data_IF_424732379745
#
_entry.id   IF_424732379745
#
_cell.length_a   1.000
_cell.length_b   1.000
_cell.length_c   1.000
_cell.angle_alpha   90.00
_cell.angle_beta   90.00
_cell.angle_gamma   90.00
#
_symmetry.space_group_name_H-M   'P 1'
#
loop_
_entity.id
_entity.type
_entity.pdbx_description
1 polymer ?
#
# COMPACT_ATOMS: atom_id res chain seq x y z
N UNK A 1 13.84 -15.62 21.76
CA UNK A 1 12.87 -14.32 20.90
C UNK A 1 11.79 -16.19 20.06
N UNK A 2 11.24 -16.98 21.08
CA UNK A 2 10.27 -17.96 20.58
C UNK A 2 8.56 -17.41 20.99
N UNK A 3 8.11 -16.09 21.51
CA UNK A 3 6.91 -15.73 22.25
C UNK A 3 5.65 -15.18 21.05
N UNK A 4 6.49 -14.59 20.27
CA UNK A 4 5.47 -13.56 19.01
C UNK A 4 4.49 -14.60 18.18
N UNK A 5 5.06 -16.35 17.82
CA UNK A 5 4.57 -16.58 16.53
C UNK A 5 3.40 -17.78 17.16
N UNK A 6 2.96 -17.34 18.31
CA UNK A 6 2.68 -18.57 18.70
C UNK A 6 1.26 -18.11 19.10
N UNK A 7 0.87 -16.73 19.09
CA UNK A 7 -0.50 -16.10 19.53
C UNK A 7 -1.22 -15.97 17.66
N UNK A 8 -2.36 -16.68 17.68
CA UNK A 8 -3.50 -16.36 16.67
C UNK A 8 -3.31 -15.26 16.01
N UNK A 9 -3.07 -14.04 17.00
CA UNK A 9 -3.50 -12.48 15.81
C UNK A 9 -1.75 -12.63 15.18
N UNK A 10 -1.03 -13.10 15.48
CA UNK A 10 0.72 -12.80 14.59
C UNK A 10 0.49 -13.74 13.80
N UNK A 11 0.01 -14.67 13.48
CA UNK A 11 0.13 -15.78 11.92
C UNK A 11 -1.80 -14.98 11.19
N UNK A 12 -2.13 -14.44 11.85
CA UNK A 12 -3.67 -13.95 11.39
C UNK A 12 -2.80 -12.64 10.36
N UNK A 13 -2.21 -12.02 11.20
CA UNK A 13 -0.99 -10.51 10.56
C UNK A 13 -0.09 -11.17 9.74
N UNK A 14 0.82 -12.32 9.65
CA UNK A 14 1.57 -12.44 8.54
C UNK A 14 0.61 -12.97 7.60
N UNK A 15 -0.13 -13.61 7.66
CA UNK A 15 -0.74 -14.61 6.38
C UNK A 15 -1.50 -13.54 5.41
N UNK A 16 -2.07 -12.23 6.54
CA UNK A 16 -2.98 -11.07 5.37
C UNK A 16 -1.93 -10.44 5.24
N UNK A 17 -1.03 -10.09 5.48
CA UNK A 17 0.02 -9.55 4.88
C UNK A 17 0.68 -10.31 3.44
N UNK A 18 1.18 -11.51 3.73
CA UNK A 18 1.44 -12.41 2.50
C UNK A 18 0.23 -12.01 1.35
N UNK A 19 -1.31 -12.15 1.74
CA UNK A 19 -2.18 -11.52 0.36
C UNK A 19 -2.27 -10.37 0.03
N UNK A 20 -1.58 -9.75 0.77
CA UNK A 20 -1.87 -7.82 0.77
C UNK A 20 -0.46 -7.88 -0.59
N UNK A 21 0.53 -8.02 -0.13
CA UNK A 21 1.72 -7.99 -1.08
C UNK A 21 1.11 -8.54 -2.28
N UNK A 22 0.92 -9.97 -2.36
CA UNK A 22 0.14 -10.58 -3.49
C UNK A 22 -0.68 -9.57 -4.76
N UNK A 23 -1.77 -9.30 -3.98
CA UNK A 23 -2.61 -8.54 -4.37
C UNK A 23 -1.81 -7.52 -4.75
N UNK A 24 -1.26 -6.44 -3.91
CA UNK A 24 -0.63 -5.33 -4.40
C UNK A 24 0.38 -5.55 -5.72
N UNK A 25 1.09 -6.65 -5.81
CA UNK A 25 1.92 -6.78 -7.17
C UNK A 25 1.25 -7.27 -7.86
N UNK A 26 -0.14 -7.81 -7.71
CA UNK A 26 -0.97 -8.56 -9.46
C UNK A 26 -1.60 -6.84 -9.59
N UNK A 27 -2.00 -6.59 -8.82
CA UNK A 27 -2.44 -4.77 -9.23
C UNK A 27 -1.50 -4.19 -10.29
N UNK A 28 -0.15 -3.74 -9.55
CA UNK A 28 0.61 -3.17 -10.02
C UNK A 28 1.23 -3.87 -11.69
N UNK A 29 1.18 -4.78 -11.73
CA UNK A 29 1.45 -5.72 -13.07
C UNK A 29 0.37 -6.17 -14.09
N UNK A 30 -0.77 -5.72 -13.54
CA UNK A 30 -2.01 -5.54 -14.33
C UNK A 30 -2.85 -4.46 -15.17
N UNK A 31 -3.35 -4.46 -15.93
CA UNK A 31 -3.72 -3.28 -16.83
C UNK A 31 -4.75 -2.35 -16.18
N UNK A 32 -4.57 -1.59 -15.65
CA UNK A 32 -5.42 -0.28 -15.15
C UNK A 32 -6.42 -0.21 -15.52
N UNK A 33 -7.74 0.05 -15.00
CA UNK A 33 -8.86 0.07 -15.24
C UNK A 33 -9.32 -1.19 -15.78
N UNK A 34 -9.06 -2.93 -15.74
CA UNK A 34 -9.68 -3.77 -16.33
C UNK A 34 -10.45 -4.23 -15.54
N UNK A 35 -11.57 -5.33 -15.66
CA UNK A 35 -12.33 -6.09 -14.41
C UNK A 35 -11.85 -7.01 -13.64
N UNK A 36 -10.57 -7.70 -14.07
CA UNK A 36 -9.10 -7.96 -13.00
C UNK A 36 -8.67 -7.06 -12.19
N UNK A 37 -8.33 -6.14 -12.38
CA UNK A 37 -7.93 -4.72 -11.45
C UNK A 37 -8.38 -4.62 -10.52
N UNK A 38 -9.69 -4.34 -11.30
CA UNK A 38 -10.64 -3.82 -10.07
C UNK A 38 -10.90 -4.90 -9.02
N UNK A 39 -11.21 -6.22 -9.29
CA UNK A 39 -11.29 -7.14 -8.25
C UNK A 39 -10.47 -7.59 -7.88
N UNK A 40 -9.11 -7.49 -7.96
CA UNK A 40 -8.20 -7.77 -7.04
C UNK A 40 -7.49 -6.17 -6.66
N UNK A 41 -8.19 -5.57 -6.73
CA UNK A 41 -7.93 -4.34 -6.16
C UNK A 41 -8.94 -4.43 -4.65
N UNK A 42 -9.74 -4.39 -5.11
CA UNK A 42 -10.69 -4.94 -3.45
C UNK A 42 -10.14 -5.94 -2.69
N UNK A 43 -9.54 -7.14 -3.06
CA UNK A 43 -8.92 -7.80 -2.26
C UNK A 43 -7.80 -7.41 -1.48
N UNK A 44 -7.05 -6.48 -2.31
CA UNK A 44 -5.92 -5.58 -2.16
C UNK A 44 -6.41 -4.61 -1.13
N UNK A 45 -7.44 -3.74 -1.25
CA UNK A 45 -8.06 -3.04 -0.35
C UNK A 45 -8.54 -3.43 1.22
N UNK A 46 -8.96 -4.54 0.76
CA UNK A 46 -9.31 -5.50 2.36
C UNK A 46 -8.45 -5.76 2.60
N UNK A 47 -7.04 -6.71 2.36
CA UNK A 47 -6.35 -7.57 2.82
C UNK A 47 -5.43 -6.12 3.65
N UNK A 48 -5.34 -4.72 2.91
CA UNK A 48 -3.98 -4.24 3.59
C UNK A 48 -5.00 -3.41 5.12
N UNK A 49 -5.93 -3.23 4.67
CA UNK A 49 -7.01 -2.65 5.67
C UNK A 49 -7.28 -3.63 7.25
N UNK A 50 -6.95 -4.76 6.79
CA UNK A 50 -6.98 -5.53 7.72
C UNK A 50 -5.40 -5.85 8.33
N UNK A 51 -4.43 -6.12 7.57
CA UNK A 51 -3.35 -5.60 8.15
C UNK A 51 -2.78 -4.53 8.94
N UNK A 52 -3.23 -3.52 8.62
CA UNK A 52 -3.15 -2.24 8.82
C UNK A 52 -4.03 -2.65 10.81
N UNK A 53 -5.37 -2.97 10.01
CA UNK A 53 -5.55 -3.08 11.90
C UNK A 53 -5.33 -3.98 12.63
N UNK A 54 -4.40 -5.04 12.56
CA UNK A 54 -4.25 -6.09 12.81
C UNK A 54 -2.65 -6.16 13.65
N UNK A 55 -1.85 -4.64 12.93
CA UNK A 55 -0.98 -4.27 13.62
C UNK A 55 -0.77 -3.64 14.56
N UNK A 56 -2.33 -3.36 15.61
CA UNK A 56 -2.70 -2.57 16.41
C UNK A 56 -3.15 -3.45 17.74
N UNK A 57 -3.28 -4.77 17.17
CA UNK A 57 -3.51 -5.85 18.11
C UNK A 57 -2.14 -6.74 18.66
N UNK A 58 -1.04 -6.19 17.90
CA UNK A 58 0.05 -6.48 17.81
C UNK A 58 0.99 -5.72 18.97
N UNK A 59 1.09 -6.01 20.06
CA UNK A 59 2.04 -5.07 21.14
C UNK A 59 3.21 -5.40 20.52
N UNK A 60 3.99 -4.56 20.16
CA UNK A 60 5.68 -4.60 19.29
C UNK A 60 6.04 -4.40 20.92
N UNK A 61 7.61 -5.47 21.24
CA UNK A 61 8.98 -5.11 21.91
C UNK A 61 8.84 -3.87 22.76
N UNK A 62 8.94 -4.09 23.77
CA UNK A 62 10.05 -3.77 25.15
C UNK A 62 9.60 -2.36 26.04
N UNK A 63 8.78 -1.64 25.82
CA UNK A 63 8.30 -0.63 26.43
C UNK A 63 6.65 -0.46 26.65
N UNK A 64 5.77 -0.69 26.38
CA UNK A 64 4.20 -0.56 26.49
C UNK A 64 4.25 0.63 25.60
N UNK A 65 5.12 0.99 24.74
CA UNK A 65 4.75 1.94 23.59
C UNK A 65 4.49 1.71 21.93
N UNK A 66 3.52 2.31 21.35
CA UNK A 66 3.81 2.08 20.12
C UNK A 66 4.81 2.42 19.19
N UNK A 67 5.27 0.70 18.44
CA UNK A 67 6.24 1.34 17.48
C UNK A 67 6.20 1.81 16.24
N UNK A 68 7.35 2.14 15.25
CA UNK A 68 6.85 2.85 14.20
C UNK A 68 6.27 2.01 13.33
N UNK A 69 6.08 0.96 13.19
CA UNK A 69 5.52 -0.06 12.44
C UNK A 69 3.72 0.03 13.16
N UNK A 70 3.52 0.90 14.21
CA UNK A 70 1.48 1.14 14.16
C UNK A 70 1.38 3.17 13.58
N UNK A 71 2.84 3.51 13.11
CA UNK A 71 2.82 4.89 12.81
C UNK A 71 2.09 4.33 11.36
N UNK A 72 2.88 3.60 10.99
CA UNK A 72 3.33 3.04 9.22
C UNK A 72 1.79 2.76 8.86
N UNK A 73 1.62 1.80 10.05
CA UNK A 73 -0.21 1.42 9.63
C UNK A 73 -0.74 2.56 9.45
N UNK A 74 -0.92 3.34 10.36
CA UNK A 74 -2.23 4.60 10.29
C UNK A 74 -1.90 5.44 8.82
N UNK A 75 -0.26 6.06 8.94
CA UNK A 75 -0.42 6.61 7.43
C UNK A 75 -0.76 5.64 6.12
N UNK A 76 -0.44 4.54 6.02
CA UNK A 76 -1.40 3.38 5.36
C UNK A 76 -2.93 3.64 5.33
N UNK A 77 -3.20 3.29 6.16
CA UNK A 77 -4.73 3.68 6.08
C UNK A 77 -5.22 5.16 5.88
N UNK A 78 -4.22 6.00 5.52
CA UNK A 78 -4.73 7.29 5.52
C UNK A 78 -4.67 7.38 3.93
N UNK A 79 -3.77 6.82 3.37
CA UNK A 79 -3.37 6.66 2.04
C UNK A 79 -3.95 5.83 1.25
N UNK A 80 -4.84 4.49 2.04
CA UNK A 80 -5.78 4.28 1.22
C UNK A 80 -7.21 4.39 1.37
N UNK A 81 -7.41 5.31 1.91
CA UNK A 81 -8.41 5.85 2.05
C UNK A 81 -8.71 7.30 1.37
N UNK A 82 -7.63 7.96 1.15
CA UNK A 82 -7.49 9.09 0.02
C UNK A 82 -7.41 8.22 -1.30
N UNK A 83 -7.02 6.82 -1.96
CA UNK A 83 -7.01 6.27 -2.77
C UNK A 83 -8.81 5.80 -3.30
N UNK A 84 -9.36 5.54 -2.16
CA UNK A 84 -10.48 5.02 -2.23
C UNK A 84 -11.45 6.13 -2.45
N UNK A 85 -11.60 7.27 -1.64
CA UNK A 85 -12.78 8.27 -1.75
C UNK A 85 -12.91 8.65 -3.09
N UNK A 86 -11.60 9.31 -4.03
CA UNK A 86 -11.98 9.56 -5.20
C UNK A 86 -12.49 8.74 -6.54
N UNK A 87 -12.54 6.95 -5.78
CA UNK A 87 -13.12 6.51 -6.89
C UNK A 87 -14.89 6.18 -6.15
N UNK A 88 -15.23 6.21 -5.30
CA UNK A 88 -16.60 6.62 -5.06
C UNK A 88 -16.82 7.91 -5.19
N UNK A 89 -16.44 8.92 -5.36
CA UNK A 89 -16.70 10.57 -5.79
C UNK A 89 -16.85 10.55 -7.40
N UNK A 90 -16.02 9.98 -7.99
CA UNK A 90 -16.05 9.88 -9.62
C UNK A 90 -15.68 11.98 -9.63
N UNK A 91 -15.14 12.65 -8.90
CA UNK A 91 -15.33 13.92 -9.27
C UNK A 91 -13.76 14.65 -9.69
N UNK A 92 -13.84 15.58 -10.48
CA UNK A 92 -12.06 16.05 -10.96
C UNK A 92 -11.11 15.04 -11.19
N UNK A 93 -10.30 15.03 -10.99
CA UNK A 93 -9.25 14.17 -11.25
C UNK A 93 -8.87 12.91 -10.34
N UNK A 94 -10.64 12.68 -10.18
CA UNK A 94 -10.44 11.00 -8.91
C UNK A 94 -9.88 10.06 -9.67
N UNK A 95 -9.51 9.60 -11.32
CA UNK A 95 -8.49 8.41 -11.54
C UNK A 95 -7.08 8.77 -11.01
N UNK A 96 -6.49 10.27 -10.99
CA UNK A 96 -5.09 10.33 -10.61
C UNK A 96 -4.68 10.85 -9.05
N UNK A 97 -5.93 11.18 -8.34
CA UNK A 97 -5.86 10.69 -7.07
C UNK A 97 -5.95 9.26 -6.59
N UNK A 98 -6.71 8.76 -6.88
CA UNK A 98 -6.86 7.20 -6.84
C UNK A 98 -5.31 6.39 -7.03
N UNK A 99 -4.80 6.75 -8.47
CA UNK A 99 -3.65 6.40 -8.60
C UNK A 99 -2.45 6.69 -8.19
N UNK A 100 -2.44 8.06 -7.23
CA UNK A 100 -1.40 8.58 -6.67
C UNK A 100 -1.18 7.86 -5.08
N UNK A 101 -2.82 8.11 -4.50
CA UNK A 101 -2.88 7.75 -3.20
C UNK A 101 -2.44 5.80 -3.28
N UNK A 102 -3.30 4.93 -4.09
CA UNK A 102 -3.05 3.57 -3.99
C UNK A 102 -1.50 3.51 -4.20
N UNK A 103 -1.10 3.61 -5.08
CA UNK A 103 0.11 3.93 -5.40
C UNK A 103 1.35 3.83 -3.97
N UNK A 104 1.20 5.11 -3.30
CA UNK A 104 1.55 5.51 -2.30
C UNK A 104 1.27 4.44 -1.18
N UNK A 105 0.08 3.91 -0.99
CA UNK A 105 -0.10 2.98 -0.08
C UNK A 105 0.95 1.51 -0.38
N UNK A 106 0.72 1.21 -1.80
CA UNK A 106 1.75 -0.10 -2.18
C UNK A 106 2.92 0.46 -1.52
N UNK A 107 3.67 1.05 -1.86
CA UNK A 107 4.78 1.53 -1.76
C UNK A 107 5.27 1.38 -0.46
N UNK A 108 4.39 2.08 0.39
CA UNK A 108 3.92 1.51 2.10
C UNK A 108 4.49 0.26 2.71
N UNK A 109 3.33 -0.57 1.83
CA UNK A 109 3.25 -1.69 2.38
C UNK A 109 4.62 -2.51 2.14
N UNK A 110 5.44 -2.97 0.71
CA UNK A 110 6.84 -2.99 0.15
C UNK A 110 7.79 -2.74 1.47
N UNK A 111 7.69 -1.69 1.27
CA UNK A 111 8.81 -0.66 2.48
C UNK A 111 8.78 -1.46 3.99
N UNK A 112 7.48 -1.86 4.20
CA UNK A 112 7.31 -2.40 5.77
C UNK A 112 7.75 -3.76 5.95
N UNK A 113 6.90 -4.60 4.15
CA UNK A 113 7.39 -5.71 4.40
C UNK A 113 8.77 -6.26 4.19
N UNK A 114 9.79 -5.87 3.76
CA UNK A 114 11.43 -5.69 3.47
C UNK A 114 12.04 -5.31 4.97
N UNK A 115 11.07 -3.97 5.81
CA UNK A 115 11.74 -3.38 6.83
C UNK A 115 11.61 -5.14 7.96
N UNK A 116 10.40 -5.79 7.77
CA UNK A 116 10.31 -6.67 8.72
C UNK A 116 11.02 -8.00 8.33
N UNK A 117 11.28 -8.13 7.42
CA UNK A 117 12.28 -9.38 7.12
C UNK A 117 13.89 -9.06 7.47
N UNK A 118 13.98 -7.80 7.16
CA UNK A 118 15.57 -7.01 7.78
C UNK A 118 15.51 -7.37 9.63
N UNK A 119 14.26 -6.71 10.26
CA UNK A 119 14.31 -6.80 11.68
C UNK A 119 14.43 -8.49 12.10
N UNK A 120 13.51 -9.61 11.47
CA UNK A 120 13.91 -10.83 11.80
C UNK A 120 15.14 -11.76 11.07
N UNK A 121 15.92 -11.17 10.58
CA UNK A 121 16.92 -11.61 9.55
C UNK A 121 18.06 -11.55 10.46
N UNK A 122 18.36 -10.41 10.88
CA UNK A 122 19.48 -9.47 11.72
C UNK A 122 19.29 -9.27 13.47
N UNK A 123 20.32 -9.43 13.98
CA UNK A 123 20.54 -8.69 15.10
C UNK A 123 21.20 -7.76 15.91
N UNK A 124 22.16 -7.38 14.82
CA UNK A 124 23.10 -6.25 15.27
C UNK A 124 22.22 -4.90 14.55
N UNK A 125 22.50 -3.84 15.16
CA UNK A 125 21.95 -2.76 15.61
C UNK A 125 21.76 -2.04 14.22
N UNK A 126 23.47 -1.64 13.75
CA UNK A 126 23.75 -0.93 13.04
C UNK A 126 23.45 -1.74 11.81
N UNK A 127 23.70 -2.78 11.61
CA UNK A 127 23.35 -3.30 10.08
C UNK A 127 21.74 -3.19 9.88
N UNK A 128 20.64 -3.39 11.06
CA UNK A 128 19.24 -2.96 10.92
C UNK A 128 19.29 -1.80 10.64
N UNK A 129 19.40 -0.82 11.17
CA UNK A 129 19.34 0.31 10.85
C UNK A 129 20.26 0.83 9.54
N UNK A 130 21.21 0.54 9.16
CA UNK A 130 21.84 0.59 7.51
C UNK A 130 20.72 -0.22 6.94
N UNK A 131 20.45 -1.54 6.67
CA UNK A 131 19.46 -1.89 6.05
C UNK A 131 17.78 -1.59 5.61
N UNK A 132 17.43 -1.07 6.59
CA UNK A 132 16.34 -0.43 7.08
C UNK A 132 16.10 1.04 5.68
N UNK A 133 17.41 1.85 6.28
CA UNK A 133 17.34 3.04 5.29
C UNK A 133 17.50 2.68 3.93
N UNK A 134 18.46 2.15 3.88
CA UNK A 134 19.14 1.68 2.48
C UNK A 134 17.70 1.06 1.82
N UNK A 135 16.71 0.35 2.10
CA UNK A 135 15.98 -0.59 1.67
C UNK A 135 14.91 0.32 1.39
N UNK A 136 14.65 0.98 2.57
CA UNK A 136 13.19 1.99 2.40
C UNK A 136 13.63 3.05 1.18
N UNK A 137 14.75 3.55 0.83
CA UNK A 137 15.04 4.64 -0.14
C UNK A 137 14.99 3.70 -1.30
N UNK A 138 15.26 2.77 -1.56
CA UNK A 138 15.53 1.76 -2.63
C UNK A 138 13.77 1.60 -3.00
N UNK A 139 12.69 1.12 -2.42
CA UNK A 139 11.70 0.82 -2.66
C UNK A 139 10.86 2.24 -2.87
N UNK A 140 10.92 3.05 -1.72
CA UNK A 140 10.83 4.76 -2.42
C UNK A 140 11.07 4.88 -4.10
N UNK A 141 12.49 4.71 -3.80
CA UNK A 141 12.94 5.45 -5.79
C UNK A 141 12.52 4.61 -6.73
N UNK A 142 11.98 3.18 -6.70
CA UNK A 142 11.83 2.21 -7.51
C UNK A 142 10.27 2.57 -7.59
N UNK A 143 9.66 2.89 -6.42
CA UNK A 143 8.36 2.81 -6.80
C UNK A 143 8.24 4.49 -7.24
N UNK A 144 8.79 5.17 -7.13
CA UNK A 144 8.28 6.75 -7.79
C UNK A 144 9.08 7.09 -9.12
N UNK A 145 9.73 5.90 -9.83
CA UNK A 145 10.15 6.03 -11.19
C UNK A 145 8.81 5.26 -11.88
N UNK A 146 8.73 3.98 -11.29
CA UNK A 146 7.31 3.41 -11.52
C UNK A 146 6.50 3.99 -12.39
N UNK A 147 5.66 4.89 -10.94
CA UNK A 147 4.47 5.97 -10.97
C UNK A 147 5.18 6.62 -12.50
N UNK A 148 5.85 7.46 -12.29
CA UNK A 148 6.49 8.85 -12.68
C UNK A 148 6.18 8.22 -14.62
N UNK A 149 6.94 7.14 -14.91
CA UNK A 149 6.38 6.32 -15.96
C UNK A 149 5.64 5.70 -16.80
N UNK A 150 4.63 5.84 -15.65
CA UNK A 150 2.39 5.25 -15.91
C UNK A 150 2.30 6.68 -16.02
N UNK A 151 2.26 7.75 -15.43
CA UNK A 151 1.39 9.07 -15.20
C UNK A 151 0.88 9.07 -16.19
N UNK A 152 1.63 9.64 -17.49
CA UNK A 152 1.09 10.29 -18.70
C UNK A 152 0.03 10.13 -19.47
N UNK A 153 -0.10 8.38 -19.07
CA UNK A 153 -1.00 7.55 -19.80
C UNK A 153 -2.29 7.84 -19.16
N UNK A 154 -2.26 8.19 -18.10
CA UNK A 154 -3.59 8.06 -17.03
C UNK A 154 -4.21 9.38 -17.29
N UNK A 155 -3.11 10.26 -17.24
CA UNK A 155 -3.58 12.12 -17.37
C UNK A 155 -4.79 11.96 -18.74
N UNK A 156 -3.60 11.37 -19.71
CA UNK A 156 -4.43 11.18 -21.05
C UNK A 156 -6.02 10.65 -21.02
N UNK A 157 -6.14 9.47 -20.49
CA UNK A 157 -7.34 8.69 -20.24
C UNK A 157 -8.20 10.02 -19.20
N UNK A 158 -7.87 10.18 -17.94
CA UNK A 158 -8.50 11.14 -16.98
C UNK A 158 -9.32 12.03 -18.42
N UNK A 159 -8.36 13.17 -19.01
CA UNK A 159 -9.02 14.24 -19.96
C UNK A 159 -10.25 13.66 -20.84
N UNK A 160 -9.43 12.50 -21.66
CA UNK A 160 -10.48 12.10 -22.24
C UNK A 160 -12.25 11.69 -21.78
N UNK A 161 -12.05 10.89 -20.39
CA UNK A 161 -13.14 10.69 -19.97
C UNK A 161 -13.96 12.04 -19.40
N UNK A 162 -12.89 13.02 -18.95
CA UNK A 162 -13.68 14.47 -18.44
C UNK A 162 -14.60 15.50 -19.93
N UNK A 163 -14.00 15.21 -21.30
CA UNK A 163 -14.04 15.52 -21.63
C UNK A 163 -15.86 14.75 -22.39
N UNK A 164 -15.59 13.95 -22.97
CA UNK A 164 -16.99 13.08 -22.70
C UNK A 164 -18.08 12.99 -21.92
N UNK A 165 -17.92 13.12 -20.64
CA UNK A 165 -18.89 13.50 -19.17
C UNK A 165 -19.42 15.27 -19.79
N UNK A 166 -18.52 15.78 -19.96
CA UNK A 166 -19.09 17.27 -20.71
C UNK A 166 -20.19 17.01 -21.62
N UNK A 167 -19.77 16.57 -22.65
CA UNK A 167 -20.37 16.45 -24.20
C UNK A 167 -22.01 15.58 -23.61
N UNK A 168 -21.92 14.92 -22.68
CA UNK A 168 -22.86 14.50 -22.31
C UNK A 168 -24.15 14.83 -21.82
N UNK A 169 -23.87 15.97 -20.90
CA UNK A 169 -24.66 16.66 -19.56
C UNK A 169 -25.29 18.04 -20.73
N UNK A 170 -24.84 18.35 -21.87
CA UNK A 170 -24.90 19.17 -22.76
C UNK A 170 -25.87 18.59 -24.32
N UNK A 171 -26.23 17.92 -24.20
CA UNK A 171 -27.06 17.17 -25.36
C UNK A 171 -28.19 16.61 -24.16
#
# INVERSE_FOLDING_TARGET
MEWQIHNLFGWFHVITGIIAVAAATYILLTPKGTRSHRRMGWVYVVSIVILDVSAWGILEYNSGLPGPFHVGALINLFFVSLGIYPVIRRRGNWLQKHYNYINGSVMGLFAAFFVEAVFRSFTNGYVIIGLTVGISLLVMLVSMLLIVRHRPKLYQLQRKYSKNKASAISS
#
